data_IF_708672560570
#
_entry.id   IF_708672560570
#
_cell.length_a   1.000
_cell.length_b   1.000
_cell.length_c   1.000
_cell.angle_alpha   90.00
_cell.angle_beta   90.00
_cell.angle_gamma   90.00
#
_symmetry.space_group_name_H-M   'P 1'
#
loop_
_entity.id
_entity.type
_entity.pdbx_description
1 polymer ?
#
# COMPACT_ATOMS: atom_id res chain seq x y z
N UNK A 1 -42.90 -25.83 53.09
CA UNK A 1 -42.58 -26.54 51.88
C UNK A 1 -42.14 -25.35 50.90
N UNK A 2 -41.01 -24.06 50.99
CA UNK A 2 -41.29 -23.16 50.06
C UNK A 2 -40.91 -23.45 48.83
N UNK A 3 -41.48 -23.14 47.63
CA UNK A 3 -40.61 -23.43 46.48
C UNK A 3 -39.51 -21.93 46.16
N UNK A 4 -38.49 -21.96 45.88
CA UNK A 4 -37.21 -21.13 45.41
C UNK A 4 -37.36 -21.05 43.80
N UNK A 5 -37.97 -20.12 43.59
CA UNK A 5 -37.82 -19.54 41.98
C UNK A 5 -36.46 -18.94 41.66
N UNK A 6 -36.03 -19.60 40.83
CA UNK A 6 -34.45 -19.01 40.79
C UNK A 6 -34.89 -18.63 39.20
N UNK A 7 -34.91 -16.74 38.85
CA UNK A 7 -34.75 -16.14 37.72
C UNK A 7 -33.29 -15.98 37.09
N UNK A 8 -33.28 -16.64 36.38
CA UNK A 8 -31.69 -16.92 35.41
C UNK A 8 -32.22 -15.73 34.20
N UNK A 9 -31.67 -14.76 34.44
CA UNK A 9 -31.24 -13.23 33.45
C UNK A 9 -30.44 -13.62 32.86
N UNK A 10 -31.12 -13.85 31.29
CA UNK A 10 -30.56 -13.81 30.24
C UNK A 10 -30.15 -12.50 29.86
N UNK A 11 -28.36 -12.68 30.19
CA UNK A 11 -28.20 -10.93 29.21
C UNK A 11 -28.27 -11.21 27.94
N UNK A 12 -28.70 -10.50 27.15
CA UNK A 12 -28.81 -10.57 25.81
C UNK A 12 -27.54 -9.46 25.33
N UNK A 13 -26.03 -9.95 25.10
CA UNK A 13 -25.14 -9.08 24.52
C UNK A 13 -25.38 -8.69 23.13
N UNK A 14 -25.96 -7.59 23.34
CA UNK A 14 -26.51 -6.87 21.56
C UNK A 14 -25.10 -6.29 20.95
N UNK A 15 -24.59 -7.41 20.12
CA UNK A 15 -23.44 -7.13 19.20
C UNK A 15 -24.34 -5.89 18.45
N UNK A 16 -23.71 -4.36 18.43
CA UNK A 16 -23.65 -3.47 17.71
C UNK A 16 -22.65 -3.13 16.78
N UNK A 17 -22.91 -3.98 15.59
CA UNK A 17 -22.44 -3.99 14.06
C UNK A 17 -22.44 -2.25 13.80
N UNK A 18 -21.41 -1.52 13.84
CA UNK A 18 -21.15 -0.55 13.17
C UNK A 18 -21.31 -0.73 12.19
N UNK A 19 -21.92 0.03 11.30
CA UNK A 19 -21.72 0.01 9.47
C UNK A 19 -19.58 0.75 9.79
N UNK A 20 -18.86 -0.25 9.86
CA UNK A 20 -17.66 -0.03 9.31
C UNK A 20 -17.67 0.49 7.51
N UNK A 21 -17.62 1.89 7.10
CA UNK A 21 -16.92 2.20 6.00
C UNK A 21 -16.01 1.40 5.59
N UNK A 22 -16.04 1.07 4.36
CA UNK A 22 -14.49 -0.10 4.25
C UNK A 22 -13.47 0.77 3.77
N UNK A 23 -12.79 0.87 4.88
CA UNK A 23 -11.49 2.46 5.07
C UNK A 23 -10.35 1.18 4.41
N UNK A 24 -8.92 1.42 3.44
CA UNK A 24 -7.82 0.59 3.61
C UNK A 24 -7.70 -0.17 4.67
N UNK A 25 -6.65 -1.00 4.68
CA UNK A 25 -6.25 -1.85 6.08
C UNK A 25 -5.83 -0.38 7.28
N UNK A 26 -6.46 -0.39 7.87
CA UNK A 26 -6.04 0.61 9.16
C UNK A 26 -5.89 -0.17 10.23
N UNK A 27 -4.40 0.96 11.25
CA UNK A 27 -3.68 0.01 12.12
C UNK A 27 -3.30 0.73 12.79
N UNK A 28 -2.94 0.46 13.76
CA UNK A 28 -2.76 2.16 15.26
C UNK A 28 -1.90 1.54 14.91
N UNK A 29 -1.34 3.21 15.16
CA UNK A 29 0.36 3.47 15.30
C UNK A 29 1.03 2.87 15.92
N UNK A 30 2.22 1.89 15.84
CA UNK A 30 2.80 1.14 16.88
C UNK A 30 3.93 2.26 17.74
N UNK A 31 4.04 1.84 19.26
CA UNK A 31 4.04 2.39 19.95
C UNK A 31 5.93 2.67 19.60
N UNK A 32 6.81 3.76 20.38
CA UNK A 32 7.73 4.00 20.55
C UNK A 32 8.90 2.27 20.33
N UNK A 33 10.04 1.92 19.51
CA UNK A 33 10.07 0.67 19.56
C UNK A 33 9.38 -0.37 18.95
N UNK A 34 8.24 -0.16 17.50
CA UNK A 34 7.85 -0.95 17.14
C UNK A 34 7.73 -0.52 15.58
N UNK A 35 8.03 -0.89 14.57
CA UNK A 35 8.30 -0.41 12.92
C UNK A 35 7.05 -0.58 12.29
N UNK A 36 6.65 -2.03 12.41
CA UNK A 36 5.48 -2.95 12.05
C UNK A 36 4.25 -2.69 12.44
N UNK A 37 3.44 -2.80 11.17
CA UNK A 37 2.09 -2.61 11.65
C UNK A 37 1.34 -3.91 10.59
N UNK A 38 -0.01 -4.34 10.85
CA UNK A 38 -0.47 -5.64 10.19
C UNK A 38 0.06 -7.03 10.33
N UNK A 39 -0.40 -8.08 9.64
CA UNK A 39 0.23 -8.98 10.02
C UNK A 39 -0.05 -10.05 8.42
N UNK A 40 0.40 -10.80 8.28
CA UNK A 40 0.51 -11.82 7.42
C UNK A 40 -0.85 -12.62 7.28
N UNK A 41 -1.96 -12.55 6.18
CA UNK A 41 -2.70 -13.63 6.24
C UNK A 41 -2.65 -14.72 5.28
N UNK A 42 -3.32 -15.93 5.57
CA UNK A 42 -3.65 -16.83 4.09
C UNK A 42 -4.96 -17.00 3.84
N UNK A 43 -5.24 -16.87 2.61
CA UNK A 43 -6.44 -17.78 2.06
C UNK A 43 -6.39 -18.54 0.98
N UNK A 44 -7.44 -19.21 0.87
CA UNK A 44 -7.67 -20.67 0.12
C UNK A 44 -8.52 -19.77 -1.17
N UNK A 45 -7.63 -19.64 -2.44
CA UNK A 45 -8.57 -19.72 -3.84
C UNK A 45 -9.87 -20.20 -4.09
N UNK A 46 -10.90 -19.90 -4.67
CA UNK A 46 -11.89 -19.93 -5.14
C UNK A 46 -11.77 -20.86 -6.88
N UNK A 47 -12.22 -21.53 -7.46
CA UNK A 47 -12.24 -22.26 -8.40
C UNK A 47 -11.88 -21.22 -9.67
N UNK A 48 -12.69 -20.07 -9.51
CA UNK A 48 -13.00 -18.95 -10.71
C UNK A 48 -11.74 -18.17 -9.94
N UNK A 49 -11.06 -17.81 -9.05
CA UNK A 49 -10.22 -16.36 -8.38
C UNK A 49 -8.86 -16.49 -9.83
N UNK A 50 -8.44 -15.50 -9.41
CA UNK A 50 -7.17 -15.14 -10.30
C UNK A 50 -6.50 -14.58 -8.92
N UNK A 51 -5.43 -14.17 -8.92
CA UNK A 51 -4.33 -13.25 -7.83
C UNK A 51 -4.57 -12.17 -8.12
N UNK A 52 -5.67 -11.89 -9.03
CA UNK A 52 -6.03 -10.35 -9.29
C UNK A 52 -7.24 -10.07 -8.46
N UNK A 53 -8.09 -10.99 -8.66
CA UNK A 53 -9.14 -11.20 -7.88
C UNK A 53 -9.22 -11.15 -6.21
N UNK A 54 -7.94 -12.37 -5.84
CA UNK A 54 -7.75 -12.11 -4.62
C UNK A 54 -6.95 -11.05 -4.02
N UNK A 55 -6.11 -10.20 -4.59
CA UNK A 55 -5.50 -8.86 -4.59
C UNK A 55 -6.59 -7.85 -3.99
N UNK A 56 -7.65 -8.13 -5.28
CA UNK A 56 -8.63 -6.88 -5.15
C UNK A 56 -9.46 -6.87 -3.90
N UNK A 57 -10.03 -8.39 -3.64
CA UNK A 57 -10.46 -8.98 -2.50
C UNK A 57 -9.52 -8.57 -0.96
N UNK A 58 -8.89 -8.91 -0.80
CA UNK A 58 -7.68 -8.36 -0.11
C UNK A 58 -7.06 -7.02 -0.05
N UNK A 59 -7.61 -6.08 -0.82
CA UNK A 59 -7.11 -5.02 -0.14
C UNK A 59 -5.54 -4.78 -0.44
N UNK A 60 -4.84 -5.88 -1.09
CA UNK A 60 -3.18 -5.43 -1.73
C UNK A 60 -2.58 -5.33 -3.09
N UNK A 61 -1.65 -4.69 -3.13
CA UNK A 61 -1.42 -4.57 -4.73
C UNK A 61 -1.36 -5.91 -5.60
N UNK A 62 -1.49 -5.62 -6.80
CA UNK A 62 -1.34 -6.85 -7.53
C UNK A 62 0.22 -7.51 -8.17
N UNK A 63 1.18 -6.70 -7.55
CA UNK A 63 2.61 -7.05 -7.87
C UNK A 63 3.21 -7.78 -6.54
N UNK A 64 2.42 -7.02 -5.44
CA UNK A 64 2.82 -7.57 -3.98
C UNK A 64 2.36 -8.90 -3.84
N UNK A 65 0.81 -9.32 -3.93
CA UNK A 65 0.65 -10.57 -4.28
C UNK A 65 1.13 -11.31 -4.94
N UNK A 66 1.70 -11.27 -6.38
CA UNK A 66 2.29 -12.12 -7.06
C UNK A 66 4.06 -12.35 -6.13
N UNK A 67 4.10 -11.34 -6.10
CA UNK A 67 5.70 -11.14 -5.58
C UNK A 67 5.79 -12.14 -3.81
N UNK A 68 4.52 -12.08 -2.88
CA UNK A 68 4.24 -12.85 -1.93
C UNK A 68 3.91 -14.41 -2.12
N UNK A 69 3.94 -14.61 -3.72
CA UNK A 69 3.20 -16.13 -3.97
C UNK A 69 4.18 -16.65 -5.63
N UNK A 70 5.17 -16.41 -5.17
CA UNK A 70 6.18 -16.66 -6.73
C UNK A 70 5.75 -18.55 -7.12
N UNK A 71 5.40 -19.12 -6.47
CA UNK A 71 5.01 -20.51 -6.63
C UNK A 71 3.45 -20.84 -7.27
N UNK A 72 3.12 -19.92 -7.13
CA UNK A 72 1.65 -19.67 -7.48
C UNK A 72 1.39 -18.95 -9.34
N UNK A 73 0.18 -19.77 -10.06
CA UNK A 73 -0.08 -19.41 -11.27
C UNK A 73 -0.55 -17.90 -10.97
N UNK A 74 -0.56 -16.71 -11.21
CA UNK A 74 -1.48 -15.54 -11.22
C UNK A 74 -2.80 -15.37 -11.75
N UNK A 75 -3.14 -16.03 -12.82
CA UNK A 75 -4.20 -16.27 -13.56
C UNK A 75 -5.02 -17.63 -13.46
N UNK A 76 -4.58 -18.61 -12.87
CA UNK A 76 -5.26 -19.40 -12.30
C UNK A 76 -4.20 -20.57 -11.32
N UNK A 77 -4.62 -19.77 -9.91
CA UNK A 77 -4.22 -20.60 -8.60
C UNK A 77 -4.66 -21.88 -8.50
N UNK A 78 -5.82 -22.55 -8.92
CA UNK A 78 -6.51 -23.49 -8.65
C UNK A 78 -7.08 -23.27 -7.23
N UNK A 79 -8.45 -24.18 -7.36
CA UNK A 79 -9.32 -24.19 -6.44
C UNK A 79 -8.53 -24.99 -5.24
N UNK A 80 -8.76 -24.25 -4.00
CA UNK A 80 -7.89 -24.41 -2.43
C UNK A 80 -6.52 -24.43 -2.38
N UNK A 81 -5.96 -23.09 -3.58
CA UNK A 81 -4.75 -23.16 -3.59
C UNK A 81 -4.82 -21.97 -2.20
N UNK A 82 -3.69 -21.83 -1.36
CA UNK A 82 -2.81 -21.51 -0.17
C UNK A 82 -2.22 -20.06 -0.52
N UNK A 83 -2.98 -19.29 -1.01
CA UNK A 83 -2.42 -17.76 -1.30
C UNK A 83 -1.83 -16.68 0.26
N UNK A 84 -0.51 -16.09 0.14
CA UNK A 84 -0.24 -15.78 1.24
C UNK A 84 -0.92 -14.03 0.90
N UNK A 85 -1.64 -13.31 1.82
CA UNK A 85 -1.73 -12.08 1.41
C UNK A 85 -0.93 -11.24 2.59
N UNK A 86 -0.10 -10.17 1.80
CA UNK A 86 0.86 -9.12 2.07
C UNK A 86 0.91 -8.39 2.85
N UNK A 87 0.03 -8.17 4.14
CA UNK A 87 -1.00 -7.26 4.77
C UNK A 87 -0.03 -6.73 5.82
N UNK A 88 1.09 -7.51 5.70
CA UNK A 88 2.38 -6.74 6.87
C UNK A 88 3.50 -6.06 6.01
N UNK A 89 3.10 -5.06 7.13
CA UNK A 89 4.31 -3.74 6.53
C UNK A 89 5.34 -3.15 7.69
N UNK A 90 6.50 -2.67 7.85
CA UNK A 90 7.61 -1.74 8.03
C UNK A 90 7.48 -0.57 7.16
N UNK A 91 6.74 -0.04 8.73
CA UNK A 91 6.78 1.79 7.86
C UNK A 91 7.65 2.14 7.77
N UNK A 92 8.05 3.62 6.53
CA UNK A 92 8.90 4.21 5.51
C UNK A 92 9.55 4.69 6.51
N UNK A 93 10.63 4.74 6.53
CA UNK A 93 11.33 5.46 7.43
C UNK A 93 11.81 7.24 7.52
N UNK A 94 9.97 8.07 7.08
CA UNK A 94 10.09 9.19 7.36
C UNK A 94 9.23 9.38 7.91
N UNK A 95 9.00 11.21 8.43
CA UNK A 95 8.14 11.60 9.02
C UNK A 95 6.19 11.13 9.44
N UNK A 96 6.26 10.26 9.93
CA UNK A 96 5.04 9.63 10.24
C UNK A 96 3.57 10.52 10.09
N UNK A 97 3.32 11.70 9.33
CA UNK A 97 2.63 12.59 8.75
C UNK A 97 1.74 12.79 7.60
N UNK A 98 0.59 12.70 7.10
CA UNK A 98 -0.15 13.39 6.02
C UNK A 98 -0.08 11.64 4.90
N UNK A 99 -0.11 12.23 4.17
CA UNK A 99 0.71 11.04 2.99
C UNK A 99 1.80 10.44 2.67
N UNK A 100 2.14 9.44 2.93
CA UNK A 100 3.38 8.97 2.23
C UNK A 100 3.30 8.07 1.12
N UNK A 101 3.71 8.24 -0.04
CA UNK A 101 3.97 7.14 -1.08
C UNK A 101 4.91 6.87 -1.32
N UNK A 102 5.17 5.18 -1.17
CA UNK A 102 6.63 4.66 -1.49
C UNK A 102 6.17 3.60 -2.88
N UNK A 103 6.92 4.52 -3.77
CA UNK A 103 6.62 4.26 -5.52
C UNK A 103 7.58 2.63 -5.07
N UNK A 104 8.53 2.10 -5.02
CA UNK A 104 8.84 0.55 -5.13
C UNK A 104 7.75 -0.56 -4.35
N UNK A 105 7.38 0.03 -3.59
CA UNK A 105 5.97 -0.76 -3.11
C UNK A 105 4.69 -0.47 -3.80
N UNK A 106 4.26 0.54 -4.40
CA UNK A 106 3.06 1.06 -4.84
C UNK A 106 1.80 0.72 -4.13
N UNK A 107 2.57 1.64 -2.75
CA UNK A 107 1.99 1.87 -1.57
C UNK A 107 1.95 3.21 -1.06
N UNK A 108 0.20 3.80 -0.59
CA UNK A 108 -0.32 4.75 -0.04
C UNK A 108 -0.44 4.93 1.11
N UNK A 109 0.53 5.19 2.36
CA UNK A 109 0.46 4.95 3.66
C UNK A 109 -0.39 6.88 4.15
N UNK A 110 -1.76 6.83 4.75
CA UNK A 110 -2.37 7.72 5.31
C UNK A 110 -1.97 7.87 7.09
N UNK A 111 -0.67 8.97 7.42
CA UNK A 111 -1.06 8.88 9.07
C UNK A 111 -1.87 9.89 9.38
N UNK A 112 -3.32 9.58 10.55
CA UNK A 112 -3.74 10.37 10.88
C UNK A 112 -4.16 10.36 12.04
N UNK A 113 -4.55 11.32 12.63
CA UNK A 113 -4.38 11.66 14.00
C UNK A 113 -2.99 12.94 14.66
N UNK A 114 -3.33 13.63 15.66
CA UNK A 114 -2.16 14.42 16.16
C UNK A 114 -1.71 13.90 17.04
N UNK A 115 -0.20 13.99 17.80
CA UNK A 115 0.57 13.34 18.65
C UNK A 115 -0.25 13.60 19.90
N UNK A 116 -1.30 14.02 20.36
CA UNK A 116 -1.58 14.37 21.02
C UNK A 116 -2.85 13.70 22.06
N UNK A 117 -3.96 13.18 20.56
CA UNK A 117 -5.04 12.01 21.04
C UNK A 117 -5.08 10.67 21.47
N UNK A 118 -3.76 10.17 21.51
CA UNK A 118 -3.48 8.51 21.60
C UNK A 118 -4.60 7.72 20.38
N UNK A 119 -4.63 8.43 19.33
CA UNK A 119 -5.95 7.90 18.41
C UNK A 119 -4.88 7.84 16.78
N UNK A 120 -3.76 7.80 16.96
CA UNK A 120 -2.62 7.95 16.16
C UNK A 120 -2.68 6.46 14.98
N UNK A 121 -3.58 6.80 14.03
CA UNK A 121 -3.63 5.32 12.93
C UNK A 121 -2.72 5.74 11.66
N UNK A 122 -2.19 4.53 10.97
CA UNK A 122 -2.05 4.99 9.50
C UNK A 122 -2.48 3.59 8.67
N UNK A 123 -3.20 4.13 7.83
CA UNK A 123 -4.29 3.30 6.68
C UNK A 123 -2.95 2.98 5.79
N UNK A 124 -3.25 1.70 5.08
CA UNK A 124 -2.49 1.14 4.36
C UNK A 124 -3.19 1.26 2.87
N UNK A 125 -2.97 1.76 1.91
CA UNK A 125 -3.32 1.58 0.14
C UNK A 125 -2.86 1.21 -0.35
N UNK A 126 -3.15 0.15 -1.50
CA UNK A 126 -2.51 -0.71 -2.65
C UNK A 126 -3.10 0.78 -4.08
N UNK A 127 -1.87 1.43 -4.40
CA UNK A 127 -1.85 2.16 -5.92
C UNK A 127 -1.24 1.99 -6.96
N UNK A 128 -1.74 2.45 -8.46
CA UNK A 128 -0.99 2.25 -9.12
C UNK A 128 -0.16 3.31 -9.38
N UNK A 129 0.93 3.47 -10.02
CA UNK A 129 1.81 4.98 -10.14
C UNK A 129 2.09 4.60 -11.71
N UNK A 130 2.98 5.96 -12.12
CA UNK A 130 3.63 5.57 -13.37
C UNK A 130 4.39 4.56 -13.96
N UNK A 131 4.33 4.03 -15.25
CA UNK A 131 5.20 3.28 -15.77
C UNK A 131 6.29 4.04 -16.34
N UNK A 132 7.07 3.36 -17.06
CA UNK A 132 8.74 3.82 -16.69
C UNK A 132 8.32 4.38 -18.00
N UNK A 133 9.06 5.91 -18.19
CA UNK A 133 9.09 7.24 -19.45
C UNK A 133 8.05 7.81 -19.02
N UNK A 134 6.69 7.68 -17.55
CA UNK A 134 5.91 8.21 -17.27
C UNK A 134 5.86 8.35 -15.82
N UNK A 135 7.12 8.23 -15.09
CA UNK A 135 7.53 8.33 -14.05
C UNK A 135 6.61 8.81 -12.82
N UNK A 136 6.37 9.06 -10.91
CA UNK A 136 5.77 9.42 -10.33
C UNK A 136 6.94 10.26 -9.80
N UNK A 137 7.28 11.30 -9.55
CA UNK A 137 8.88 11.21 -9.37
C UNK A 137 8.78 11.99 -7.77
N UNK A 138 10.07 11.59 -7.08
CA UNK A 138 9.86 11.14 -5.85
C UNK A 138 9.91 12.83 -5.23
N UNK A 139 9.64 13.66 -4.37
CA UNK A 139 9.15 15.01 -4.14
C UNK A 139 8.57 14.78 -2.76
N UNK A 140 8.25 16.15 -2.04
CA UNK A 140 7.56 16.69 -1.45
C UNK A 140 6.35 17.50 -1.74
N UNK A 141 5.14 17.91 -1.51
CA UNK A 141 3.91 18.64 -2.02
C UNK A 141 3.58 18.70 -0.85
N UNK A 142 1.94 19.04 -1.22
CA UNK A 142 0.97 19.07 0.02
C UNK A 142 -0.65 18.93 -1.33
N UNK A 143 -1.06 18.84 -0.70
CA UNK A 143 -2.48 18.07 -1.09
C UNK A 143 -3.23 19.95 -1.14
N UNK A 144 -3.38 20.23 -2.52
CA UNK A 144 -4.14 21.64 -3.11
C UNK A 144 -5.59 21.76 -3.13
N UNK A 145 -6.08 20.87 -3.45
CA UNK A 145 -7.47 20.96 -3.74
C UNK A 145 -7.96 19.66 -3.98
N UNK A 146 -9.44 19.35 -3.55
CA UNK A 146 -10.26 18.05 -3.99
C UNK A 146 -11.15 18.38 -4.91
N UNK A 147 -11.73 17.46 -5.58
CA UNK A 147 -12.00 17.71 -6.80
C UNK A 147 -13.48 16.17 -6.90
N UNK A 148 -14.28 16.38 -6.69
CA UNK A 148 -15.90 15.45 -6.92
C UNK A 148 -16.46 15.85 -8.42
N UNK A 149 -16.53 14.38 -9.11
CA UNK A 149 -17.17 14.35 -10.55
C UNK A 149 -15.90 15.21 -11.13
N UNK A 150 -14.51 14.77 -11.51
CA UNK A 150 -13.59 15.60 -12.42
C UNK A 150 -13.84 15.58 -13.74
N UNK A 151 -13.91 16.38 -14.58
CA UNK A 151 -13.70 16.30 -15.93
C UNK A 151 -12.34 16.37 -16.40
N UNK A 152 -11.62 15.11 -17.08
CA UNK A 152 -10.57 14.89 -17.44
C UNK A 152 -10.04 15.88 -18.64
N UNK A 153 -9.29 16.34 -18.57
CA UNK A 153 -8.41 17.01 -19.88
C UNK A 153 -6.85 16.85 -19.91
N UNK A 154 -6.61 15.44 -20.64
CA UNK A 154 -5.48 14.60 -21.03
C UNK A 154 -4.60 15.61 -21.53
N UNK A 155 -3.09 15.35 -21.03
CA UNK A 155 -2.64 16.65 -21.47
C UNK A 155 -1.87 16.60 -23.35
N UNK A 156 -1.12 16.91 -23.80
CA UNK A 156 -0.71 16.86 -25.14
C UNK A 156 -0.08 15.48 -25.53
N UNK A 157 0.72 15.30 -24.77
CA UNK A 157 1.54 13.99 -24.61
C UNK A 157 0.79 12.34 -25.10
N UNK A 158 0.12 12.11 -24.03
CA UNK A 158 -0.92 11.26 -23.65
C UNK A 158 -1.83 12.27 -25.20
N UNK A 159 -2.78 12.77 -25.26
CA UNK A 159 -3.63 12.35 -26.62
C UNK A 159 -2.84 12.21 -28.09
N UNK A 160 -1.60 13.03 -28.15
CA UNK A 160 -0.45 12.03 -28.80
C UNK A 160 -0.14 10.57 -29.02
N UNK A 161 0.10 10.20 -27.70
CA UNK A 161 0.45 8.39 -27.40
C UNK A 161 -1.10 7.90 -27.97
N UNK A 162 -1.82 7.89 -27.83
CA UNK A 162 -3.37 7.20 -27.87
C UNK A 162 -3.73 7.01 -29.46
N UNK A 163 -3.05 8.62 -30.11
CA UNK A 163 -3.52 9.09 -31.66
C UNK A 163 -2.27 7.75 -32.22
N UNK A 164 -1.43 8.18 -31.96
CA UNK A 164 -0.31 7.19 -32.43
C UNK A 164 -0.90 5.85 -32.28
N UNK A 165 -1.20 5.15 -31.22
CA UNK A 165 -1.88 3.65 -31.06
C UNK A 165 -3.33 3.67 -32.01
N UNK A 166 -3.77 4.53 -32.49
CA UNK A 166 -5.37 4.22 -33.10
C UNK A 166 -6.12 4.43 -32.68
N UNK A 167 -6.25 4.94 -31.09
CA UNK A 167 -6.98 5.36 -30.26
C UNK A 167 -7.29 7.13 -29.85
N UNK A 168 -7.65 7.71 -30.81
CA UNK A 168 -7.40 9.37 -30.35
C UNK A 168 -8.29 9.94 -29.24
N UNK A 169 -7.86 10.30 -28.33
CA UNK A 169 -8.40 10.84 -26.71
C UNK A 169 -9.01 12.31 -27.52
N UNK A 170 -10.39 12.25 -26.74
CA UNK A 170 -10.99 14.15 -27.06
C UNK A 170 -10.29 15.02 -26.25
N UNK A 171 -10.58 16.37 -26.23
CA UNK A 171 -9.87 17.53 -25.63
C UNK A 171 -10.30 17.23 -24.06
N UNK A 172 -11.92 16.39 -23.69
CA UNK A 172 -12.37 16.81 -22.74
C UNK A 172 -13.15 15.37 -22.06
N UNK A 173 -13.08 14.81 -21.13
CA UNK A 173 -13.86 13.48 -21.28
C UNK A 173 -14.38 14.18 -19.99
N UNK A 174 -15.50 13.89 -20.03
CA UNK A 174 -16.65 14.78 -19.09
C UNK A 174 -16.55 13.40 -17.80
N UNK A 175 -17.13 14.24 -17.01
CA UNK A 175 -17.49 12.98 -15.81
C UNK A 175 -18.47 11.47 -15.97
N UNK A 176 -18.04 11.27 -15.47
CA UNK A 176 -18.61 9.73 -15.87
C UNK A 176 -18.37 8.60 -15.89
N UNK A 177 -18.57 7.00 -16.09
CA UNK A 177 -18.18 6.19 -16.16
C UNK A 177 -16.82 5.79 -16.95
N UNK A 178 -16.57 6.32 -17.55
CA UNK A 178 -15.73 6.23 -19.07
C UNK A 178 -14.44 7.16 -18.24
N UNK A 179 -14.95 8.05 -17.52
CA UNK A 179 -13.53 9.08 -16.87
C UNK A 179 -12.42 8.05 -16.27
N UNK A 180 -11.43 8.32 -16.66
CA UNK A 180 -10.45 7.41 -16.10
C UNK A 180 -9.53 7.89 -15.08
N UNK A 181 -10.13 9.23 -14.28
CA UNK A 181 -9.83 9.67 -13.13
C UNK A 181 -10.75 9.00 -11.99
N UNK A 182 -11.95 8.41 -12.73
CA UNK A 182 -12.99 8.40 -11.79
C UNK A 182 -13.67 9.59 -10.82
N UNK A 183 -14.32 9.31 -9.81
CA UNK A 183 -15.19 9.85 -9.13
C UNK A 183 -14.71 11.02 -8.20
N UNK A 184 -13.53 10.51 -7.76
CA UNK A 184 -12.57 11.44 -7.10
C UNK A 184 -11.45 11.81 -7.51
N UNK A 185 -11.18 12.94 -7.07
CA UNK A 185 -9.76 13.62 -7.70
C UNK A 185 -8.80 14.72 -6.17
N UNK A 186 -7.99 14.37 -6.16
CA UNK A 186 -7.01 14.83 -5.04
C UNK A 186 -5.51 15.11 -5.84
N UNK A 187 -5.89 17.07 -5.95
CA UNK A 187 -4.72 17.28 -7.03
C UNK A 187 -3.43 18.00 -5.89
N UNK A 188 -2.41 17.40 -6.28
CA UNK A 188 -1.10 17.83 -5.71
C UNK A 188 -0.54 19.19 -5.89
N UNK A 189 0.46 19.68 -5.14
CA UNK A 189 0.87 21.11 -5.11
C UNK A 189 2.26 20.79 -6.26
N UNK A 190 1.90 19.51 -6.93
CA UNK A 190 2.73 19.60 -8.02
C UNK A 190 2.32 19.61 -9.48
N UNK A 191 2.98 19.88 -10.29
CA UNK A 191 1.73 20.49 -11.21
C UNK A 191 1.41 19.54 -12.32
N UNK A 192 -0.15 18.92 -12.50
CA UNK A 192 0.06 17.68 -13.36
C UNK A 192 -0.46 16.45 -12.83
N UNK A 193 -0.01 16.63 -11.29
CA UNK A 193 0.00 15.19 -10.29
C UNK A 193 -1.13 15.31 -9.91
N UNK A 194 -1.78 14.20 -9.45
CA UNK A 194 -3.16 14.00 -9.02
C UNK A 194 -3.04 12.10 -7.78
N UNK A 195 -4.05 12.75 -6.99
CA UNK A 195 -4.13 10.91 -6.34
C UNK A 195 -6.00 10.72 -7.09
N UNK A 196 -6.26 10.08 -7.62
CA UNK A 196 -7.74 9.89 -8.22
C UNK A 196 -7.69 8.44 -8.46
N UNK A 197 -9.44 8.59 -8.07
CA UNK A 197 -10.01 7.17 -8.88
C UNK A 197 -9.24 6.51 -9.82
N UNK A 198 -10.35 5.25 -10.49
CA UNK A 198 -10.02 4.98 -11.74
C UNK A 198 -11.41 3.74 -12.27
N UNK A 199 -11.36 4.37 -13.67
CA UNK A 199 -12.59 3.28 -14.32
C UNK A 199 -11.78 1.78 -14.59
N UNK A 200 -10.90 1.63 -14.06
CA UNK A 200 -9.82 0.23 -14.68
C UNK A 200 -8.95 -0.38 -13.37
N UNK A 201 -10.28 -0.61 -12.11
CA UNK A 201 -9.31 -0.83 -11.05
C UNK A 201 -8.58 -1.81 -10.78
N UNK A 202 -9.04 -3.04 -11.92
CA UNK A 202 -7.55 -3.73 -12.34
C UNK A 202 -6.06 -3.92 -12.30
N UNK A 203 -5.76 -2.42 -12.87
CA UNK A 203 -4.43 -1.92 -13.02
C UNK A 203 -3.89 -1.71 -11.31
N UNK A 204 -5.10 -1.31 -10.14
CA UNK A 204 -4.39 -0.94 -9.11
C UNK A 204 -3.18 -1.81 -8.41
N UNK A 205 -1.77 -1.48 -7.76
CA UNK A 205 -0.84 -2.37 -7.64
C UNK A 205 -0.02 -2.52 -8.45
N UNK A 206 -0.01 -1.92 -9.83
CA UNK A 206 1.30 -2.05 -10.95
C UNK A 206 1.55 -0.28 -11.57
N UNK A 207 2.44 -0.78 -11.84
CA UNK A 207 2.90 0.20 -13.10
C UNK A 207 2.44 0.27 -14.31
N UNK A 208 1.11 1.23 -14.05
CA UNK A 208 0.64 1.34 -14.95
C UNK A 208 0.20 2.64 -15.98
N UNK A 209 0.15 3.76 -15.26
CA UNK A 209 -0.47 4.99 -15.48
C UNK A 209 0.74 6.26 -15.99
N UNK A 210 0.06 7.26 -16.45
CA UNK A 210 1.13 8.47 -16.71
C UNK A 210 1.83 9.64 -15.55
N UNK A 211 2.16 8.55 -14.63
CA UNK A 211 2.47 9.42 -13.53
C UNK A 211 1.91 9.52 -12.62
N UNK A 212 0.27 9.71 -12.51
CA UNK A 212 -0.66 10.16 -11.32
C UNK A 212 -0.78 8.74 -10.63
N UNK A 213 -1.31 9.06 -9.64
CA UNK A 213 -1.46 7.71 -8.83
C UNK A 213 -2.84 7.14 -8.85
N UNK A 214 -3.32 6.27 -9.21
CA UNK A 214 -4.82 5.51 -9.20
C UNK A 214 -4.87 5.00 -8.19
N UNK A 215 -5.50 5.00 -7.40
CA UNK A 215 -6.55 3.92 -6.30
C UNK A 215 -7.35 3.75 -6.56
N UNK A 216 -7.98 2.48 -5.53
CA UNK A 216 -9.31 1.63 -5.59
C UNK A 216 -10.35 3.06 -5.24
N UNK A 217 -11.37 2.96 -6.83
CA UNK A 217 -12.66 3.94 -5.96
C UNK A 217 -13.18 4.19 -4.79
N UNK A 218 -13.16 3.07 -3.64
CA UNK A 218 -13.97 3.04 -2.68
C UNK A 218 -12.51 3.54 -1.29
N UNK A 219 -11.48 3.60 -2.15
CA UNK A 219 -10.34 4.18 -0.70
C UNK A 219 -10.06 5.50 -1.65
N UNK A 220 -9.87 6.09 -2.73
CA UNK A 220 -10.23 6.89 -2.77
C UNK A 220 -11.41 8.06 -2.57
N UNK A 221 -12.26 7.70 -2.56
CA UNK A 221 -13.60 7.92 -1.95
C UNK A 221 -13.39 8.40 -0.42
N UNK A 222 -13.12 7.61 1.04
CA UNK A 222 -12.87 7.06 2.15
C UNK A 222 -12.06 8.49 2.24
N UNK A 223 -11.04 8.60 1.54
CA UNK A 223 -9.89 9.24 2.06
C UNK A 223 -10.23 11.01 1.75
N UNK A 224 -10.83 11.18 0.35
CA UNK A 224 -11.61 12.58 -0.38
C UNK A 224 -12.60 13.17 1.17
N UNK A 225 -13.21 12.59 1.67
CA UNK A 225 -14.06 12.87 2.23
C UNK A 225 -13.28 13.15 4.02
N UNK A 226 -12.65 12.67 4.18
CA UNK A 226 -11.15 12.41 5.39
C UNK A 226 -10.50 13.92 5.79
N UNK A 227 -9.59 14.04 4.61
CA UNK A 227 -8.26 14.21 4.54
C UNK A 227 -8.46 15.92 3.82
N UNK A 228 -7.87 16.86 4.63
CA UNK A 228 -8.17 18.06 4.35
C UNK A 228 -6.95 18.51 3.68
N UNK A 229 -7.67 19.85 2.68
CA UNK A 229 -6.57 20.50 1.50
C UNK A 229 -5.14 20.73 2.86
N UNK A 230 -3.95 21.35 2.21
CA UNK A 230 -3.23 21.53 3.43
C UNK A 230 -2.10 20.11 3.39
N UNK A 231 -2.80 18.83 3.39
CA UNK A 231 -1.92 17.84 4.21
C UNK A 231 -0.81 17.73 3.34
N UNK A 232 0.59 17.64 4.34
CA UNK A 232 1.94 17.25 3.70
C UNK A 232 1.63 15.57 2.79
N UNK A 233 2.39 15.98 1.68
CA UNK A 233 2.40 14.59 0.84
C UNK A 233 4.36 14.09 0.21
N UNK A 234 4.42 13.00 1.03
CA UNK A 234 5.62 12.79 0.37
C UNK A 234 5.89 11.72 -0.40
N UNK A 235 6.52 11.82 -1.44
CA UNK A 235 6.85 11.06 -2.56
C UNK A 235 8.50 10.50 -2.49
N UNK A 236 8.51 8.59 -2.07
CA UNK A 236 9.55 8.37 -1.62
C UNK A 236 10.01 7.13 -2.28
N UNK A 237 11.29 6.94 -2.32
CA UNK A 237 11.83 5.55 -3.42
C UNK A 237 12.52 5.06 -2.23
N UNK A 238 11.89 4.04 -1.63
CA UNK A 238 12.53 3.45 -0.65
C UNK A 238 12.50 1.60 -0.96
N UNK A 239 12.98 0.93 -1.24
CA UNK A 239 12.87 -0.44 -2.07
C UNK A 239 13.41 -1.11 -0.91
N UNK A 240 14.08 -0.58 0.08
CA UNK A 240 14.30 -1.58 1.47
C UNK A 240 14.07 -1.13 2.38
N UNK A 241 13.41 -1.58 3.49
CA UNK A 241 13.21 -0.82 5.04
C UNK A 241 13.53 -2.36 5.68
N UNK A 242 14.16 -1.87 6.85
CA UNK A 242 14.35 -2.61 7.93
C UNK A 242 13.89 -2.04 9.42
N UNK A 243 12.97 -2.52 10.23
CA UNK A 243 12.37 -2.16 11.32
C UNK A 243 12.54 -2.97 12.54
N UNK A 244 12.08 -2.89 13.41
CA UNK A 244 11.66 -3.83 14.63
C UNK A 244 10.34 -3.46 15.44
N UNK A 245 9.87 -5.08 15.68
CA UNK A 245 8.79 -5.30 16.53
C UNK A 245 9.14 -6.18 18.17
N UNK A 246 9.46 -5.34 18.71
CA UNK A 246 9.91 -5.65 20.09
C UNK A 246 11.56 -5.47 19.87
N UNK A 247 12.12 -7.20 20.44
CA UNK A 247 13.41 -7.40 20.11
C UNK A 247 14.09 -8.24 18.83
N UNK A 248 12.93 -7.91 18.15
CA UNK A 248 13.37 -9.21 16.33
C UNK A 248 13.54 -7.77 15.28
N UNK A 249 13.96 -7.87 14.84
CA UNK A 249 14.85 -6.85 13.53
C UNK A 249 14.41 -7.79 12.50
N UNK A 250 13.40 -7.45 11.29
CA UNK A 250 12.88 -7.70 10.45
C UNK A 250 13.28 -6.47 9.27
N UNK A 251 13.42 -7.28 7.81
CA UNK A 251 13.90 -6.39 6.86
C UNK A 251 12.75 -7.16 5.91
N UNK A 252 12.10 -5.90 4.85
CA UNK A 252 11.74 -5.44 3.78
C UNK A 252 11.95 -5.50 2.56
N UNK A 253 12.32 -5.89 1.48
CA UNK A 253 13.02 -5.50 0.23
C UNK A 253 12.04 -5.48 -0.98
N UNK A 254 11.46 -4.69 -1.42
CA UNK A 254 10.98 -4.57 -2.96
C UNK A 254 12.08 -4.51 -4.34
N UNK A 255 11.19 -4.80 -5.48
CA UNK A 255 12.21 -4.67 -6.54
C UNK A 255 12.31 -3.71 -6.68
N UNK A 256 13.59 -2.62 -7.22
CA UNK A 256 13.99 -1.11 -7.40
C UNK A 256 13.30 -1.36 -8.72
N UNK A 257 12.86 0.19 -9.02
CA UNK A 257 12.05 0.31 -10.55
C UNK A 257 13.03 0.26 -10.99
N UNK A 258 12.67 -0.33 -12.57
CA UNK A 258 13.39 -0.59 -13.87
C UNK A 258 14.51 0.41 -13.95
N UNK A 259 14.13 1.79 -14.17
CA UNK A 259 14.62 3.06 -14.54
C UNK A 259 15.47 3.63 -13.32
N UNK A 260 15.57 2.89 -12.17
CA UNK A 260 15.90 3.00 -11.05
C UNK A 260 17.66 1.85 -10.83
N UNK A 261 18.01 2.32 -11.76
CA UNK A 261 19.35 1.41 -11.95
C UNK A 261 20.75 1.70 -10.34
N UNK A 262 20.80 3.03 -10.16
CA UNK A 262 21.73 2.94 -8.89
C UNK A 262 20.77 2.09 -7.62
N UNK A 263 19.79 2.00 -7.24
CA UNK A 263 19.22 0.82 -6.60
C UNK A 263 19.22 -0.16 -6.69
N UNK A 264 19.34 -1.07 -8.51
CA UNK A 264 19.26 -1.87 -8.54
C UNK A 264 20.61 -2.46 -8.37
N UNK A 265 21.81 -1.63 -8.81
CA UNK A 265 23.39 -2.39 -8.48
C UNK A 265 23.54 -2.05 -7.30
N UNK A 266 23.22 -1.49 -6.53
CA UNK A 266 23.33 -1.30 -4.77
C UNK A 266 22.75 -2.04 -3.92
N UNK A 267 21.62 -2.63 -4.44
CA UNK A 267 20.68 -2.89 -3.83
C UNK A 267 21.40 -3.76 -1.98
N UNK A 268 22.37 -4.86 -2.55
CA UNK A 268 22.64 -5.84 -1.48
C UNK A 268 23.59 -4.31 -0.69
N UNK A 269 24.37 -3.67 -1.02
CA UNK A 269 25.12 -2.71 -0.26
C UNK A 269 24.39 -2.26 0.74
N UNK A 270 23.21 -1.90 -0.08
CA UNK A 270 21.94 -0.85 1.05
C UNK A 270 21.34 -1.90 2.11
N UNK A 271 21.23 -2.94 1.75
CA UNK A 271 20.30 -4.04 2.20
C UNK A 271 21.37 -4.37 3.79
N UNK A 272 23.23 -4.16 3.18
CA UNK A 272 23.72 -4.61 4.61
C UNK A 272 23.97 -3.16 5.30
N UNK A 273 24.01 -1.99 4.93
CA UNK A 273 24.14 -0.62 5.66
C UNK A 273 22.69 -0.10 6.48
N UNK A 274 21.22 -0.75 5.77
CA UNK A 274 20.58 -0.58 6.92
C UNK A 274 20.26 -1.36 7.94
N UNK A 275 20.91 -2.26 7.71
CA UNK A 275 20.72 -3.87 8.55
C UNK A 275 21.77 -3.16 9.47
N UNK A 276 23.23 -3.01 9.42
CA UNK A 276 24.24 -2.48 10.16
C UNK A 276 23.53 -1.42 11.06
N UNK A 277 22.67 -0.41 10.24
CA UNK A 277 22.36 0.86 11.34
C UNK A 277 21.32 0.74 11.82
N UNK A 278 20.85 -0.45 11.90
CA UNK A 278 19.68 -1.05 12.67
C UNK A 278 19.73 -1.67 13.84
N UNK A 279 21.09 -2.30 13.49
CA UNK A 279 21.38 -3.47 14.88
C UNK A 279 22.39 -2.56 15.46
N UNK A 280 22.59 -1.34 15.11
CA UNK A 280 23.91 -0.39 16.06
C UNK A 280 24.58 -1.41 17.07
N UNK A 281 24.68 -1.04 17.99
CA UNK A 281 25.62 -1.67 19.58
C UNK A 281 24.99 -2.64 20.30
N UNK A 282 23.49 -3.16 19.04
CA UNK A 282 23.02 -4.39 20.45
C UNK A 282 23.39 -5.55 19.75
N UNK A 283 23.65 -6.31 20.65
CA UNK A 283 24.03 -8.03 20.71
C UNK A 283 23.36 -8.45 20.26
N UNK A 284 23.02 -9.38 18.95
CA UNK A 284 21.87 -9.93 18.34
C UNK A 284 23.01 -11.17 17.37
N UNK A 285 21.76 -11.99 16.84
CA UNK A 285 22.21 -13.24 15.87
C UNK A 285 21.63 -12.54 14.57
N UNK A 286 22.26 -12.55 13.17
CA UNK A 286 21.67 -12.24 12.33
C UNK A 286 21.58 -13.76 11.54
N UNK A 287 20.31 -13.70 11.10
CA UNK A 287 19.66 -14.50 9.84
C UNK A 287 20.68 -14.59 8.64
N UNK A 288 21.53 -14.32 8.42
CA UNK A 288 22.56 -14.09 7.44
C UNK A 288 21.75 -14.85 5.60
N UNK A 289 21.55 -15.92 6.13
CA UNK A 289 20.90 -16.99 4.76
C UNK A 289 19.35 -16.15 4.83
N UNK A 290 18.76 -15.49 5.53
CA UNK A 290 17.17 -14.89 5.38
C UNK A 290 17.65 -13.72 4.76
N UNK A 291 18.77 -13.02 4.63
CA UNK A 291 18.67 -11.42 3.96
C UNK A 291 19.44 -11.60 2.72
N UNK A 292 20.38 -12.68 2.66
CA UNK A 292 20.40 -13.12 1.26
C UNK A 292 19.43 -13.92 0.27
N UNK A 293 18.64 -14.07 0.90
CA UNK A 293 17.58 -14.55 0.15
C UNK A 293 16.87 -13.67 0.04
N UNK A 294 15.83 -12.44 0.35
CA UNK A 294 15.68 -11.46 0.17
C UNK A 294 16.53 -10.50 -0.83
N UNK A 295 17.85 -10.37 -0.69
CA UNK A 295 18.60 -9.80 -1.81
C UNK A 295 18.27 -10.55 -3.20
N UNK A 296 18.61 -11.62 -3.52
CA UNK A 296 18.61 -12.50 -4.24
C UNK A 296 16.83 -12.33 -5.23
N UNK A 297 16.09 -12.38 -3.99
CA UNK A 297 14.39 -12.35 -4.82
C UNK A 297 13.42 -12.13 -3.44
N UNK A 298 13.55 -10.34 -3.26
CA UNK A 298 12.81 -9.62 -3.34
C UNK A 298 11.57 -10.08 -3.00
N UNK A 299 10.78 -10.20 -1.46
CA UNK A 299 9.34 -11.10 -1.45
C UNK A 299 8.43 -10.23 -1.42
N UNK A 300 8.77 -8.51 -0.91
CA UNK A 300 7.72 -7.47 -0.72
C UNK A 300 7.35 -7.74 1.05
N UNK A 301 7.95 -8.50 1.37
CA UNK A 301 7.07 -8.94 2.85
C UNK A 301 8.41 -8.81 4.14
N UNK A 302 7.86 -8.24 4.93
CA UNK A 302 8.49 -8.23 6.30
C UNK A 302 9.27 -9.65 6.39
N UNK A 303 10.07 -9.78 6.75
CA UNK A 303 11.29 -10.94 6.80
C UNK A 303 12.03 -10.73 8.17
N UNK A 304 11.78 -11.98 9.01
CA UNK A 304 12.94 -11.84 10.16
C UNK A 304 13.98 -12.30 10.39
N UNK A 305 15.02 -11.74 10.55
CA UNK A 305 16.58 -11.24 10.26
C UNK A 305 17.45 -11.61 11.40
N UNK A 306 16.14 -11.33 12.73
CA UNK A 306 17.53 -11.89 13.76
C UNK A 306 17.03 -12.45 14.92
N UNK A 307 17.76 -13.53 15.36
CA UNK A 307 17.13 -14.26 16.46
C UNK A 307 17.75 -13.36 18.17
N UNK A 308 16.67 -13.63 18.87
CA UNK A 308 16.82 -12.99 20.19
C UNK A 308 17.76 -14.09 20.77
N UNK A 309 19.20 -13.60 21.30
CA UNK A 309 19.54 -14.12 22.61
C UNK A 309 19.22 -14.61 23.75
N UNK A 310 17.67 -14.30 24.08
CA UNK A 310 17.24 -14.34 25.19
C UNK A 310 15.75 -15.07 25.70
#
# INVERSE_FOLDING_TARGET
MKLLFCQRLLCLATLLCLPGGASGHAFPLPLSNNDLVGRVAVVEAREEDTLVDIARRERVGQDAIVLANPGVDRWYPGEGARVVIPSRYILPSVPRRGLVLNTPEMRLYYFSGGDDDGTSQVEVFPVAIGRQGWETPVTETTLVSKQRDPAWYPPESIRREHADEGDPLTRVVPPGPDNPLGRYALRLGLPGYLFHGTNKAFGVGMRVSHGCVRMLPEDVESLFERIPVGTPVQIINQPVKVGWEADTLYLEVHPPLEEDEVNRERLADTVWQLVDEAVGDRFLVLKKASILAEIKRPSGMPREISESLF
#
